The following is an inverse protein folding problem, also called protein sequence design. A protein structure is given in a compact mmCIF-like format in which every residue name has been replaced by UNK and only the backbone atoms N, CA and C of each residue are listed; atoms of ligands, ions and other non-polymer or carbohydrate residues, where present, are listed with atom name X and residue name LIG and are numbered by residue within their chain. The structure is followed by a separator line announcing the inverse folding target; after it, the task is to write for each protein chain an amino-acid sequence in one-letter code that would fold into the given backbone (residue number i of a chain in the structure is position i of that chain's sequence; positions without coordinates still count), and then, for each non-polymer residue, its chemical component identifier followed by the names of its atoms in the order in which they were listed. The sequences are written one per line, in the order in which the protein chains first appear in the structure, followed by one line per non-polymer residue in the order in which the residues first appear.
data_IF_249670021677
#
_entry.id   IF_249670021677
#
_cell.length_a   1.000
_cell.length_b   1.000
_cell.length_c   1.000
_cell.angle_alpha   90.00
_cell.angle_beta   90.00
_cell.angle_gamma   90.00
#
_symmetry.space_group_name_H-M   'P 1'
#
loop_
_entity.id
_entity.type
_entity.pdbx_description
1 polymer ?
#
# COMPACT_ATOMS: atom_id res chain seq x y z
N UNK A 1 7.72 17.58 -46.36
CA UNK A 1 7.41 16.73 -45.15
C UNK A 1 6.53 17.58 -44.11
N UNK A 2 5.38 17.35 -44.17
CA UNK A 2 4.38 18.53 -43.58
C UNK A 2 4.42 18.52 -42.45
N UNK A 3 4.42 19.38 -41.74
CA UNK A 3 4.43 19.76 -39.91
C UNK A 3 3.56 19.33 -39.49
N UNK A 4 3.19 18.75 -38.15
CA UNK A 4 2.27 18.64 -37.18
C UNK A 4 1.91 19.61 -36.65
N UNK A 5 0.20 19.80 -36.10
CA UNK A 5 -0.36 20.60 -35.77
C UNK A 5 -0.94 21.09 -34.35
N UNK A 6 -0.25 22.31 -33.80
CA UNK A 6 -0.27 22.52 -32.52
C UNK A 6 -1.36 22.10 -31.54
N UNK A 7 -1.05 21.03 -30.39
CA UNK A 7 -1.64 20.83 -29.36
C UNK A 7 -2.63 22.02 -28.67
N UNK A 8 -4.45 22.12 -28.68
CA UNK A 8 -5.43 22.83 -28.15
C UNK A 8 -5.18 22.43 -26.73
N UNK A 9 -4.78 22.88 -25.75
CA UNK A 9 -5.19 22.80 -24.41
C UNK A 9 -6.09 23.21 -23.64
N UNK A 10 -7.26 22.47 -23.46
CA UNK A 10 -8.58 22.44 -23.20
C UNK A 10 -8.83 22.93 -22.14
N UNK A 11 -8.59 23.85 -21.12
CA UNK A 11 -9.45 23.98 -20.30
C UNK A 11 -10.38 23.63 -19.71
N UNK A 12 -10.44 22.74 -18.64
CA UNK A 12 -11.54 21.93 -18.37
C UNK A 12 -12.27 22.52 -16.93
N UNK A 13 -12.33 23.30 -17.24
CA UNK A 13 -13.18 24.95 -16.16
C UNK A 13 -14.81 24.17 -16.37
N UNK A 14 -15.16 23.53 -16.16
CA UNK A 14 -16.60 22.88 -16.67
C UNK A 14 -17.00 21.63 -16.08
N UNK A 15 -16.65 21.34 -14.36
CA UNK A 15 -17.41 19.98 -14.13
C UNK A 15 -17.32 20.56 -12.25
N UNK A 16 -18.49 20.90 -11.67
CA UNK A 16 -19.10 21.76 -10.90
C UNK A 16 -18.67 20.66 -9.86
N UNK A 17 -17.75 20.62 -8.93
CA UNK A 17 -17.11 19.79 -8.03
C UNK A 17 -17.82 20.64 -6.48
N UNK A 18 -18.40 20.94 -6.24
CA UNK A 18 -18.52 22.20 -5.21
C UNK A 18 -17.36 21.04 -3.75
N UNK A 19 -16.11 21.55 -3.72
CA UNK A 19 -15.10 21.48 -2.88
C UNK A 19 -15.65 22.08 -1.41
N UNK A 20 -16.13 21.22 -0.30
CA UNK A 20 -16.07 22.40 1.21
C UNK A 20 -14.90 21.64 1.69
N UNK A 21 -13.96 22.24 1.42
CA UNK A 21 -13.28 21.99 2.44
C UNK A 21 -11.99 23.49 2.73
N UNK A 22 -12.66 24.34 3.32
CA UNK A 22 -11.74 25.16 3.85
C UNK A 22 -10.80 24.79 4.52
N UNK A 23 -10.23 24.94 4.96
CA UNK A 23 -8.78 24.50 5.59
C UNK A 23 -9.00 25.39 6.78
N UNK A 24 -8.63 25.12 8.52
CA UNK A 24 -8.69 25.96 9.62
C UNK A 24 -7.52 26.67 9.68
N UNK A 25 -6.46 26.75 9.04
CA UNK A 25 -5.13 27.21 9.24
C UNK A 25 -4.37 28.50 8.69
N UNK A 26 -5.54 29.12 8.22
CA UNK A 26 -4.97 30.54 7.45
C UNK A 26 -5.08 31.73 8.70
N UNK A 27 -4.57 32.19 9.49
CA UNK A 27 -4.61 33.10 10.16
C UNK A 27 -3.44 34.23 9.67
N UNK A 28 -4.60 35.36 9.21
CA UNK A 28 -4.09 36.68 8.29
C UNK A 28 -3.44 37.42 9.84
N UNK A 29 -2.24 37.95 9.68
CA UNK A 29 -2.18 38.68 10.97
C UNK A 29 -2.33 40.41 10.74
N UNK A 30 -3.73 41.15 11.13
CA UNK A 30 -3.00 42.57 11.31
C UNK A 30 -3.54 42.63 12.91
N UNK A 31 -2.09 43.44 12.96
CA UNK A 31 -2.39 44.38 14.55
C UNK A 31 -2.99 45.05 14.57
N UNK A 32 -3.42 46.09 15.28
CA UNK A 32 -3.10 46.38 17.16
C UNK A 32 -4.42 47.00 17.30
N UNK A 33 -4.80 47.13 18.35
CA UNK A 33 -5.42 48.41 19.20
C UNK A 33 -5.94 47.73 20.29
N UNK A 34 -5.48 48.29 21.97
CA UNK A 34 -5.52 47.59 23.34
C UNK A 34 -6.87 48.15 23.53
N UNK A 35 -7.20 46.98 24.40
CA UNK A 35 -7.78 47.11 25.86
C UNK A 35 -7.60 46.15 26.92
N UNK A 36 -6.66 46.45 27.77
CA UNK A 36 -7.14 46.33 29.00
C UNK A 36 -7.94 44.86 29.85
N UNK A 37 -7.14 43.92 30.44
CA UNK A 37 -8.31 43.53 31.84
C UNK A 37 -9.11 42.90 31.77
N UNK A 38 -9.11 41.46 31.83
CA UNK A 38 -9.95 40.80 33.53
C UNK A 38 -9.40 39.36 33.63
N UNK A 39 -8.65 39.11 34.46
CA UNK A 39 -9.03 37.90 35.05
C UNK A 39 -9.69 37.52 35.55
N UNK A 40 -10.98 36.77 34.94
CA UNK A 40 -12.16 36.45 35.34
C UNK A 40 -12.01 34.97 35.15
N UNK A 41 -11.95 34.09 36.29
CA UNK A 41 -12.54 32.86 36.29
C UNK A 41 -14.03 32.85 35.92
N UNK A 42 -14.67 32.97 34.47
CA UNK A 42 -16.01 32.78 34.77
C UNK A 42 -16.50 31.12 34.69
N UNK A 43 -17.54 30.80 35.66
CA UNK A 43 -18.01 29.62 35.54
C UNK A 43 -18.65 29.65 33.91
N UNK A 44 -18.28 28.39 33.76
CA UNK A 44 -19.16 27.69 31.99
C UNK A 44 -20.95 28.76 32.39
N UNK A 45 -20.91 29.36 31.81
CA UNK A 45 -22.45 29.95 31.36
C UNK A 45 -23.35 28.92 31.09
N UNK A 46 -24.71 28.62 31.92
CA UNK A 46 -25.25 27.41 31.87
C UNK A 46 -26.30 27.16 30.83
N UNK A 47 -26.00 27.95 29.72
CA UNK A 47 -26.27 27.96 28.82
C UNK A 47 -25.42 27.47 27.63
N UNK A 48 -23.99 28.02 27.56
CA UNK A 48 -23.15 27.05 27.26
C UNK A 48 -23.04 25.31 27.32
N UNK A 49 -22.96 25.00 28.59
CA UNK A 49 -23.23 23.55 29.05
C UNK A 49 -24.67 22.81 28.14
N UNK A 50 -26.29 23.45 28.09
CA UNK A 50 -26.77 23.36 27.69
C UNK A 50 -26.56 22.91 26.15
N UNK A 51 -25.70 24.08 25.36
CA UNK A 51 -25.30 23.62 24.30
C UNK A 51 -24.89 22.86 23.84
N UNK A 52 -23.70 22.77 24.84
CA UNK A 52 -22.88 21.50 24.28
C UNK A 52 -23.80 20.02 24.69
N UNK A 53 -24.30 20.07 25.76
CA UNK A 53 -25.33 19.06 25.82
C UNK A 53 -26.27 18.44 24.57
N UNK A 54 -26.99 19.40 23.97
CA UNK A 54 -27.92 19.21 22.82
C UNK A 54 -26.50 18.66 21.39
N UNK A 55 -25.58 19.61 21.10
CA UNK A 55 -24.68 18.98 20.25
C UNK A 55 -24.33 17.59 20.38
N UNK A 56 -24.01 16.82 21.53
CA UNK A 56 -23.69 16.00 21.59
C UNK A 56 -24.93 14.73 21.61
N UNK A 57 -25.93 15.64 21.65
CA UNK A 57 -27.39 14.77 21.45
C UNK A 57 -27.69 14.43 20.18
N UNK A 58 -27.37 15.58 19.44
CA UNK A 58 -27.33 15.30 17.85
C UNK A 58 -26.09 14.91 17.11
N UNK A 59 -24.96 15.00 17.68
CA UNK A 59 -24.01 13.89 17.18
C UNK A 59 -24.53 12.43 17.30
N UNK A 60 -24.96 12.04 18.66
CA UNK A 60 -25.56 11.10 18.99
C UNK A 60 -26.78 10.51 18.15
N UNK A 61 -27.45 11.05 17.68
CA UNK A 61 -28.90 11.08 17.00
C UNK A 61 -28.63 10.76 15.55
N UNK A 62 -27.00 11.61 15.18
CA UNK A 62 -26.37 11.24 13.45
C UNK A 62 -25.76 10.20 13.60
N UNK A 63 -25.22 9.78 14.85
CA UNK A 63 -24.51 8.31 14.49
C UNK A 63 -25.20 7.03 14.58
N UNK A 64 -26.48 7.24 15.56
CA UNK A 64 -27.26 6.33 15.05
C UNK A 64 -28.54 6.06 13.78
N UNK A 65 -28.57 7.39 13.80
CA UNK A 65 -29.34 7.48 11.78
C UNK A 65 -28.20 6.94 11.01
N UNK A 66 -27.20 7.14 11.32
CA UNK A 66 -25.92 5.88 10.15
C UNK A 66 -25.70 5.01 10.70
N UNK A 67 -25.86 4.16 11.61
CA UNK A 67 -26.32 2.85 12.22
C UNK A 67 -27.34 1.92 11.60
N UNK A 68 -28.69 2.92 11.56
CA UNK A 68 -29.81 2.36 11.05
C UNK A 68 -30.06 2.67 9.66
N UNK A 69 -28.92 3.49 8.78
CA UNK A 69 -29.11 3.31 7.52
C UNK A 69 -28.19 1.92 7.00
N UNK A 70 -27.00 1.84 7.83
CA UNK A 70 -25.99 0.77 7.73
C UNK A 70 -26.90 -0.67 7.44
N UNK A 71 -27.36 -0.70 8.69
CA UNK A 71 -28.51 -1.82 8.88
C UNK A 71 -29.55 -1.98 8.17
N UNK A 72 -30.35 -0.66 7.53
CA UNK A 72 -31.37 -1.04 6.41
C UNK A 72 -30.62 -1.61 5.19
N UNK A 73 -28.91 -0.73 4.66
CA UNK A 73 -28.83 -1.25 3.91
C UNK A 73 -28.08 -3.06 4.04
N UNK A 74 -28.09 -3.57 4.65
CA UNK A 74 -27.84 -5.11 4.92
C UNK A 74 -28.96 -5.50 4.70
N UNK A 75 -29.89 -5.16 5.29
CA UNK A 75 -31.15 -6.21 5.39
C UNK A 75 -32.08 -5.77 3.96
N UNK A 76 -31.94 -4.80 3.34
CA UNK A 76 -32.15 -4.86 1.67
C UNK A 76 -31.55 -5.39 0.76
N UNK A 77 -29.85 -5.78 1.12
CA UNK A 77 -29.11 -6.46 0.35
C UNK A 77 -29.28 -8.35 0.81
N UNK A 78 -29.76 -8.65 1.99
CA UNK A 78 -30.40 -9.48 2.68
C UNK A 78 -31.48 -10.21 1.95
N UNK A 79 -32.63 -8.92 1.68
CA UNK A 79 -33.94 -9.29 0.69
C UNK A 79 -33.20 -9.64 -0.82
N UNK A 80 -32.44 -8.88 -1.11
CA UNK A 80 -32.32 -8.70 -2.62
C UNK A 80 -31.26 -10.36 -2.79
N UNK A 81 -30.71 -10.88 -1.98
CA UNK A 81 -29.83 -11.91 -1.90
C UNK A 81 -31.40 -13.29 -2.58
N UNK A 82 -31.61 -13.82 -3.30
CA UNK A 82 -32.60 -14.70 -3.33
C UNK A 82 -32.99 -15.95 -2.57
N UNK A 83 -33.67 -16.09 -1.38
CA UNK A 83 -33.83 -16.64 -0.62
C UNK A 83 -35.03 -17.40 -1.34
N UNK A 84 -35.54 -19.09 -0.72
CA UNK A 84 -35.27 -20.08 -0.99
C UNK A 84 -35.51 -20.98 -2.38
N UNK A 85 -36.07 -20.26 -3.02
CA UNK A 85 -36.37 -21.11 -4.60
C UNK A 85 -35.55 -21.44 -5.35
N UNK A 86 -34.73 -20.68 -5.35
CA UNK A 86 -33.67 -20.60 -6.38
C UNK A 86 -31.60 -20.75 -5.81
N UNK A 87 -32.11 -20.51 -4.27
CA UNK A 87 -30.92 -20.81 -3.82
C UNK A 87 -30.69 -22.02 -3.50
N UNK A 88 -31.49 -22.92 -2.95
CA UNK A 88 -31.56 -24.30 -2.77
C UNK A 88 -30.51 -24.66 -3.74
N UNK A 89 -29.95 -24.63 -5.02
CA UNK A 89 -29.58 -25.16 -5.97
C UNK A 89 -28.27 -24.34 -6.26
N UNK A 90 -27.93 -23.01 -5.63
CA UNK A 90 -26.99 -22.36 -5.99
C UNK A 90 -26.42 -21.88 -5.27
N UNK A 91 -26.32 -22.57 -3.74
CA UNK A 91 -25.38 -22.14 -2.90
C UNK A 91 -24.57 -23.90 -3.12
N UNK A 92 -25.32 -24.48 -3.34
CA UNK A 92 -24.26 -25.98 -3.04
C UNK A 92 -23.78 -26.45 -4.54
N UNK A 93 -24.32 -25.18 -5.74
CA UNK A 93 -23.80 -25.44 -6.99
C UNK A 93 -22.40 -24.42 -6.23
N UNK A 94 -22.52 -23.35 -5.92
CA UNK A 94 -21.10 -22.72 -5.49
C UNK A 94 -20.01 -23.40 -4.56
N UNK A 95 -20.83 -24.10 -3.43
CA UNK A 95 -19.66 -25.06 -2.84
C UNK A 95 -19.37 -26.11 -3.51
N UNK A 96 -19.85 -26.83 -4.57
CA UNK A 96 -19.52 -27.55 -5.76
C UNK A 96 -18.38 -26.98 -6.57
N UNK A 97 -18.51 -26.09 -7.29
CA UNK A 97 -17.64 -25.14 -8.08
C UNK A 97 -16.16 -24.60 -7.21
N UNK A 98 -16.21 -24.20 -5.97
CA UNK A 98 -14.98 -23.94 -4.67
C UNK A 98 -14.18 -25.54 -4.84
N UNK A 99 -15.08 -26.37 -4.63
CA UNK A 99 -14.72 -27.49 -4.22
C UNK A 99 -14.32 -28.08 -5.07
N UNK A 100 -14.35 -27.71 -6.50
CA UNK A 100 -13.46 -28.32 -8.42
C UNK A 100 -12.22 -27.65 -8.29
N UNK A 101 -12.68 -25.72 -8.16
CA UNK A 101 -11.84 -25.18 -8.37
C UNK A 101 -10.43 -25.17 -7.31
N UNK A 102 -10.89 -25.71 -5.57
CA UNK A 102 -9.91 -26.10 -4.63
C UNK A 102 -9.19 -27.40 -5.25
N UNK A 103 -9.34 -28.02 -5.67
CA UNK A 103 -8.64 -29.38 -6.20
C UNK A 103 -8.10 -29.22 -7.54
N UNK A 104 -8.27 -28.85 -8.52
CA UNK A 104 -7.74 -28.37 -9.57
C UNK A 104 -6.46 -27.53 -9.28
N UNK A 105 -6.97 -26.77 -8.24
CA UNK A 105 -5.43 -25.42 -7.68
C UNK A 105 -4.51 -26.49 -7.31
N UNK A 106 -4.99 -27.49 -6.32
CA UNK A 106 -3.72 -28.45 -5.64
C UNK A 106 -3.06 -29.32 -6.94
N UNK A 107 -3.89 -29.80 -7.52
CA UNK A 107 -3.30 -30.36 -8.50
C UNK A 107 -1.98 -29.63 -9.37
N UNK A 108 -2.51 -29.21 -9.89
CA UNK A 108 -1.90 -27.56 -10.44
C UNK A 108 -0.28 -27.07 -9.49
N UNK A 109 -0.84 -27.07 -8.11
CA UNK A 109 0.50 -26.67 -7.81
C UNK A 109 1.07 -27.69 -7.06
N UNK A 110 0.53 -29.36 -6.85
CA UNK A 110 1.57 -30.25 -7.58
C UNK A 110 2.34 -30.80 -8.87
N UNK A 111 2.21 -30.35 -9.68
CA UNK A 111 2.83 -30.27 -11.35
C UNK A 111 3.29 -29.57 -11.44
N UNK A 112 2.87 -27.91 -10.81
CA UNK A 112 4.06 -27.14 -10.93
C UNK A 112 5.43 -27.32 -10.46
N UNK A 113 5.24 -27.46 -8.91
CA UNK A 113 6.05 -27.80 -7.69
C UNK A 113 7.24 -28.41 -7.98
N UNK A 114 6.47 -29.79 -8.94
CA UNK A 114 7.91 -30.85 -9.31
C UNK A 114 9.06 -30.02 -10.16
N UNK A 115 8.25 -29.39 -11.23
CA UNK A 115 9.40 -28.25 -12.09
C UNK A 115 9.53 -27.31 -11.60
N UNK A 116 9.12 -26.68 -10.52
CA UNK A 116 10.00 -25.32 -9.81
C UNK A 116 11.09 -25.88 -8.52
N UNK A 117 10.64 -27.05 -8.19
CA UNK A 117 11.78 -27.71 -7.38
C UNK A 117 13.15 -28.24 -8.12
N UNK A 118 12.84 -28.45 -9.20
CA UNK A 118 13.93 -29.06 -10.26
C UNK A 118 14.42 -27.73 -10.13
N UNK A 119 13.96 -26.25 -10.84
CA UNK A 119 14.45 -25.22 -11.38
C UNK A 119 15.69 -24.78 -9.87
N UNK A 120 14.83 -24.52 -8.92
CA UNK A 120 15.66 -24.15 -7.58
C UNK A 120 16.51 -24.65 -7.35
N UNK A 121 16.98 -26.28 -7.31
CA UNK A 121 18.08 -27.08 -7.33
C UNK A 121 18.85 -26.37 -8.16
N UNK A 122 18.37 -26.56 -9.35
CA UNK A 122 19.21 -26.19 -10.84
C UNK A 122 19.93 -24.42 -11.04
N UNK A 123 19.42 -23.82 -9.94
CA UNK A 123 19.57 -22.32 -9.98
C UNK A 123 20.53 -21.64 -8.41
N UNK A 124 21.05 -22.78 -7.59
CA UNK A 124 21.71 -22.22 -6.40
C UNK A 124 20.59 -23.11 -5.18
N UNK A 125 19.91 -23.48 -5.36
CA UNK A 125 18.65 -23.88 -4.48
C UNK A 125 17.88 -22.60 -3.67
N UNK A 126 17.07 -23.00 -2.58
CA UNK A 126 15.67 -21.69 -2.05
C UNK A 126 16.53 -20.39 -1.63
N UNK A 127 17.23 -20.45 -0.70
CA UNK A 127 17.85 -18.89 -0.16
C UNK A 127 18.58 -18.39 -1.74
N UNK A 128 18.99 -18.72 -2.11
CA UNK A 128 19.20 -17.92 -3.84
C UNK A 128 18.19 -17.34 -4.19
N UNK A 129 17.41 -18.48 -4.30
CA UNK A 129 15.66 -17.85 -4.87
C UNK A 129 15.09 -17.11 -4.45
N UNK A 130 15.40 -16.93 -2.65
CA UNK A 130 14.40 -15.91 -1.97
C UNK A 130 15.64 -14.31 -2.06
N UNK A 131 16.60 -14.71 -1.91
CA UNK A 131 17.87 -13.34 -2.34
C UNK A 131 17.13 -13.20 -3.91
N UNK A 132 17.25 -13.81 -5.09
CA UNK A 132 16.95 -13.24 -6.29
C UNK A 132 15.02 -12.46 -6.24
N UNK A 133 14.34 -13.50 -5.38
CA UNK A 133 13.12 -12.34 -5.81
C UNK A 133 12.93 -11.61 -4.61
N UNK A 134 13.47 -11.00 -3.96
CA UNK A 134 13.79 -9.78 -2.67
C UNK A 134 14.44 -8.67 -3.64
N UNK A 135 15.02 -9.09 -4.72
CA UNK A 135 15.99 -8.32 -5.47
C UNK A 135 15.15 -7.73 -6.57
N UNK A 136 14.34 -8.66 -7.10
CA UNK A 136 13.56 -8.17 -8.47
C UNK A 136 12.32 -7.49 -7.97
N UNK A 137 11.30 -7.78 -6.60
CA UNK A 137 10.42 -7.13 -6.07
C UNK A 137 11.02 -5.62 -5.76
N UNK A 138 12.20 -5.47 -5.06
CA UNK A 138 13.21 -4.49 -4.77
C UNK A 138 12.70 -3.38 -6.06
N UNK A 139 13.42 -4.09 -7.12
CA UNK A 139 13.89 -3.57 -8.29
C UNK A 139 12.47 -3.39 -8.94
N UNK A 140 11.63 -3.95 -8.83
CA UNK A 140 9.81 -3.63 -10.02
C UNK A 140 9.44 -2.05 -8.87
N UNK A 141 9.78 -2.38 -7.22
CA UNK A 141 9.40 -1.31 -6.45
C UNK A 141 10.09 -0.23 -7.07
N UNK A 142 11.68 0.25 -6.72
CA UNK A 142 11.89 1.26 -7.52
C UNK A 142 11.58 1.69 -8.84
N UNK A 143 11.22 0.75 -9.83
CA UNK A 143 11.01 1.03 -11.63
C UNK A 143 9.79 1.24 -11.66
N UNK A 144 8.75 1.87 -10.49
CA UNK A 144 7.14 1.89 -11.09
C UNK A 144 7.25 3.15 -10.43
N UNK A 145 8.75 3.84 -9.65
CA UNK A 145 8.51 4.93 -8.81
C UNK A 145 9.24 5.75 -10.08
N UNK A 146 10.28 5.53 -10.52
CA UNK A 146 11.20 6.00 -11.58
C UNK A 146 11.31 6.10 -13.14
N UNK A 147 10.14 5.86 -13.55
CA UNK A 147 9.48 6.06 -14.75
C UNK A 147 9.69 7.75 -15.45
N UNK A 148 9.82 8.63 -14.60
CA UNK A 148 10.15 10.40 -14.71
C UNK A 148 11.22 10.85 -14.21
N UNK A 149 12.45 10.10 -14.02
CA UNK A 149 13.31 11.00 -14.04
C UNK A 149 14.44 10.59 -15.15
N UNK A 150 14.10 11.27 -16.80
CA UNK A 150 14.94 11.66 -18.00
C UNK A 150 16.19 11.64 -17.02
N UNK A 151 17.06 11.74 -18.08
CA UNK A 151 18.96 11.17 -17.91
C UNK A 151 19.00 12.52 -17.88
N UNK A 152 18.54 13.83 -16.62
CA UNK A 152 19.23 14.96 -16.07
C UNK A 152 19.53 14.72 -15.08
N UNK A 153 21.37 14.42 -14.95
CA UNK A 153 22.00 14.47 -14.23
C UNK A 153 21.73 15.35 -12.66
N UNK A 154 21.59 14.85 -12.03
CA UNK A 154 21.04 15.43 -10.82
C UNK A 154 22.13 16.26 -10.37
N UNK A 155 22.06 17.90 -10.74
CA UNK A 155 23.23 18.81 -10.54
C UNK A 155 23.21 19.37 -9.13
N UNK A 156 22.24 18.68 -8.23
CA UNK A 156 22.67 19.12 -6.65
C UNK A 156 23.35 18.00 -6.33
N UNK A 157 24.05 16.73 -6.54
CA UNK A 157 24.78 15.72 -6.07
C UNK A 157 26.28 15.75 -6.78
N UNK A 158 26.63 16.96 -7.31
CA UNK A 158 27.71 17.47 -7.80
C UNK A 158 27.82 18.67 -7.16
N UNK A 159 27.50 19.34 -6.31
CA UNK A 159 27.30 20.74 -5.81
C UNK A 159 28.51 20.47 -4.19
N UNK A 160 29.06 21.23 -3.67
CA UNK A 160 29.82 21.09 -2.18
C UNK A 160 28.89 22.38 -1.47
N UNK A 161 29.28 22.29 -0.55
CA UNK A 161 28.23 22.92 0.58
C UNK A 161 27.97 24.28 0.17
N UNK A 162 28.32 25.15 -0.40
CA UNK A 162 28.02 26.60 -0.45
C UNK A 162 27.05 26.69 -2.07
N UNK A 163 26.95 25.27 -2.58
CA UNK A 163 26.05 25.20 -3.54
C UNK A 163 26.83 25.31 -5.07
N UNK A 164 28.43 25.45 -5.04
CA UNK A 164 28.95 25.51 -6.42
C UNK A 164 29.30 24.07 -6.64
N UNK A 165 29.36 24.17 -8.47
CA UNK A 165 29.50 22.71 -9.19
C UNK A 165 31.05 22.15 -8.75
N UNK A 166 31.50 20.77 -8.49
CA UNK A 166 32.61 20.72 -8.07
C UNK A 166 33.30 20.34 -9.29
N UNK A 167 34.51 20.53 -9.19
CA UNK A 167 35.47 20.18 -9.98
C UNK A 167 35.76 19.02 -9.89
N UNK A 168 36.31 18.62 -11.25
CA UNK A 168 36.61 17.10 -12.12
C UNK A 168 37.09 16.31 -10.73
N UNK A 169 38.52 17.11 -10.23
CA UNK A 169 38.68 16.16 -9.05
C UNK A 169 37.66 16.15 -7.50
N UNK A 170 37.11 16.98 -7.58
CA UNK A 170 35.78 16.54 -6.46
C UNK A 170 34.66 15.57 -6.96
N UNK A 171 35.02 15.94 -8.12
CA UNK A 171 33.81 14.72 -8.81
C UNK A 171 34.13 13.05 -8.34
N UNK A 172 35.25 13.16 -8.85
CA UNK A 172 35.88 11.98 -8.61
C UNK A 172 36.25 11.30 -7.15
N UNK A 173 36.30 12.00 -6.66
CA UNK A 173 36.51 12.01 -4.94
C UNK A 173 35.54 11.39 -4.66
N UNK A 174 34.37 12.12 -4.63
CA UNK A 174 32.40 11.69 -4.59
C UNK A 174 32.24 10.22 -4.94
N UNK A 175 33.09 10.14 -6.51
CA UNK A 175 32.25 9.03 -6.70
C UNK A 175 33.32 8.14 -5.89
N UNK A 176 35.04 8.38 -5.67
CA UNK A 176 35.35 6.98 -4.80
C UNK A 176 34.76 7.11 -3.62
N UNK A 177 34.23 8.17 -2.95
CA UNK A 177 33.10 8.01 -1.50
C UNK A 177 32.39 6.95 -1.39
N UNK A 178 31.14 7.01 -2.41
CA UNK A 178 30.35 6.52 -3.30
C UNK A 178 30.29 5.05 -3.28
N UNK A 179 31.49 4.54 -3.98
CA UNK A 179 31.76 3.22 -3.75
C UNK A 179 31.95 2.30 -2.86
N UNK A 180 33.06 3.20 -2.45
CA UNK A 180 33.66 2.99 -0.88
C UNK A 180 32.77 2.74 0.11
N UNK A 181 31.40 3.55 0.05
CA UNK A 181 30.19 3.15 1.07
C UNK A 181 29.22 1.74 0.65
N UNK A 182 29.54 1.70 -0.76
CA UNK A 182 28.49 0.63 -1.41
C UNK A 182 29.43 -0.42 -0.78
N UNK A 183 30.66 -0.94 -1.23
CA UNK A 183 31.82 -1.57 -0.86
C UNK A 183 31.53 -2.05 0.50
N UNK A 184 32.10 -1.25 1.66
CA UNK A 184 31.50 -1.41 2.99
C UNK A 184 30.22 -1.62 3.57
N UNK A 185 28.91 -1.88 2.55
CA UNK A 185 27.62 -2.24 3.19
C UNK A 185 27.24 -3.49 2.09
N UNK A 186 28.09 -4.17 1.26
CA UNK A 186 28.06 -4.89 0.68
C UNK A 186 28.73 -5.92 1.33
N UNK A 187 30.02 -5.88 2.31
CA UNK A 187 30.63 -6.63 3.16
C UNK A 187 30.03 -6.72 4.51
N UNK A 188 29.64 -5.67 4.63
CA UNK A 188 28.54 -6.20 6.01
C UNK A 188 27.04 -6.57 5.89
N UNK A 189 26.70 -6.83 4.83
CA UNK A 189 25.55 -7.50 4.56
C UNK A 189 25.84 -9.17 4.18
N UNK A 190 26.84 -9.68 3.89
CA UNK A 190 27.57 -10.82 3.57
C UNK A 190 27.96 -11.29 4.99
N UNK A 191 28.04 -10.39 5.97
CA UNK A 191 28.55 -11.41 7.01
C UNK A 191 26.79 -11.73 7.87
N UNK A 192 25.81 -10.91 8.26
CA UNK A 192 24.42 -11.01 8.38
C UNK A 192 23.52 -12.78 7.60
N UNK A 193 23.90 -13.00 6.43
CA UNK A 193 23.03 -14.05 5.56
C UNK A 193 23.70 -15.61 6.27
N UNK A 194 24.34 -15.40 7.54
CA UNK A 194 24.05 -17.14 8.04
C UNK A 194 22.33 -17.39 8.41
N UNK A 195 21.70 -17.10 7.61
CA UNK A 195 20.09 -17.10 7.93
C UNK A 195 19.69 -18.51 7.33
N UNK A 196 19.09 -19.13 8.23
CA UNK A 196 18.37 -20.62 8.05
C UNK A 196 18.59 -21.23 6.95
N UNK A 197 18.88 -22.59 6.38
CA UNK A 197 18.61 -22.81 5.23
C UNK A 197 16.78 -23.07 4.96
N UNK A 198 16.54 -22.24 4.78
CA UNK A 198 14.58 -22.71 4.34
C UNK A 198 14.61 -24.00 3.64
N UNK A 199 14.10 -24.88 3.77
CA UNK A 199 13.31 -25.96 3.46
C UNK A 199 12.26 -25.33 1.99
N UNK A 200 12.99 -25.66 0.87
CA UNK A 200 11.60 -25.44 0.02
C UNK A 200 10.70 -26.37 -0.29
N UNK A 201 9.74 -26.36 0.24
CA UNK A 201 8.45 -27.15 1.02
C UNK A 201 7.54 -26.55 -0.32
N UNK A 202 6.30 -27.49 -0.15
CA UNK A 202 5.19 -26.78 -0.89
C UNK A 202 4.38 -25.67 -0.34
N UNK A 203 4.01 -25.92 0.57
CA UNK A 203 4.06 -24.37 1.67
C UNK A 203 4.80 -22.92 0.97
N UNK A 204 6.36 -23.39 0.89
CA UNK A 204 7.36 -22.08 1.12
C UNK A 204 6.75 -21.60 -0.52
N UNK A 205 6.63 -22.42 -1.92
CA UNK A 205 6.29 -22.30 -2.88
C UNK A 205 5.17 -21.13 -3.18
N UNK A 206 3.75 -21.55 -2.41
CA UNK A 206 2.65 -21.19 -2.20
C UNK A 206 2.45 -19.92 -1.96
N UNK A 207 3.37 -19.58 -0.31
CA UNK A 207 3.85 -18.16 0.22
C UNK A 207 4.11 -17.23 -0.89
N UNK A 208 5.21 -18.01 -1.92
CA UNK A 208 5.91 -17.43 -2.40
C UNK A 208 4.74 -16.64 -4.02
N UNK A 209 3.89 -17.59 -4.01
CA UNK A 209 3.03 -17.18 -5.38
C UNK A 209 1.91 -16.41 -4.47
N UNK A 210 1.99 -16.14 -3.15
CA UNK A 210 1.10 -14.93 -2.39
C UNK A 210 -0.60 -15.95 -2.37
N UNK A 211 -0.05 -17.21 -2.36
CA UNK A 211 -1.96 -17.62 -2.21
C UNK A 211 -1.95 -18.12 -0.63
N UNK A 212 -3.09 -18.23 -0.06
CA UNK A 212 -3.17 -17.86 1.33
C UNK A 212 -3.79 -19.41 1.74
N UNK A 213 -3.24 -20.10 2.67
CA UNK A 213 -3.92 -21.45 2.80
C UNK A 213 -5.10 -22.01 3.17
N UNK A 214 -5.48 -21.26 3.90
CA UNK A 214 -6.68 -21.18 4.29
C UNK A 214 -8.19 -21.17 2.52
N UNK A 215 -7.84 -20.60 1.70
CA UNK A 215 -8.35 -20.39 0.50
C UNK A 215 -7.87 -22.34 -0.34
N UNK A 216 -6.84 -22.82 -0.25
CA UNK A 216 -6.51 -23.93 -0.84
C UNK A 216 -6.73 -25.62 0.06
N UNK A 217 -7.34 -25.11 1.24
CA UNK A 217 -6.75 -25.52 2.36
C UNK A 217 -5.09 -26.60 2.79
N UNK A 218 -4.18 -25.61 2.33
CA UNK A 218 -2.68 -26.34 2.89
C UNK A 218 -2.69 -26.32 4.40
N UNK A 219 -2.40 -27.57 4.84
CA UNK A 219 -1.54 -27.47 6.08
C UNK A 219 -0.38 -27.38 6.49
N UNK A 220 0.34 -26.07 6.71
CA UNK A 220 1.39 -25.61 7.22
C UNK A 220 2.21 -26.93 8.22
N UNK A 221 1.59 -27.43 9.23
CA UNK A 221 2.11 -28.33 10.02
C UNK A 221 2.27 -29.59 9.83
N UNK A 222 1.59 -30.13 8.89
CA UNK A 222 1.42 -31.76 8.46
C UNK A 222 1.82 -31.51 7.09
N UNK A 223 1.73 -30.44 6.36
CA UNK A 223 2.72 -30.79 4.68
C UNK A 223 1.71 -31.25 4.28
N UNK A 224 0.48 -30.63 4.43
CA UNK A 224 -0.70 -31.94 3.28
C UNK A 224 -1.62 -31.02 3.15
N UNK A 225 -2.39 -31.69 2.39
CA UNK A 225 -3.82 -30.77 2.06
C UNK A 225 -4.88 -31.20 3.08
N UNK A 226 -5.83 -30.69 3.30
CA UNK A 226 -7.28 -30.64 4.70
C UNK A 226 -8.15 -31.67 3.62
#
# INVERSE_FOLDING_TARGET
MPSPPAAKRRRVDSLGIHKPFVSPLKRNPTATTDQATTTTTSKPSIRATEIIQAQHHLRALESQVRSLRSQNSVLQQALDIPVPHSSSQQTPRLVRLEQKWRKASQQAAEEVFSSFSQNIKDNGGYTAFLKQQQSNQARNFFDDGEQEVGDEENEEEWRDEDGDCLTQRGKRQRREEIDAKKQGKEVEAEEEEEEEEEELTLGSMLHVLNIPFEDIGWDAETQAWK
#
